data_IF_783391908671
#
_entry.id   IF_783391908671
#
_cell.length_a   1.000
_cell.length_b   1.000
_cell.length_c   1.000
_cell.angle_alpha   90.00
_cell.angle_beta   90.00
_cell.angle_gamma   90.00
#
_symmetry.space_group_name_H-M   'P 1'
#
loop_
_entity.id
_entity.type
_entity.pdbx_description
1 polymer ?
#
# COMPACT_ATOMS: atom_id res chain seq x y z
N UNK A 1 -14.91 6.69 -103.83
CA UNK A 1 -13.52 7.72 -102.64
C UNK A 1 -13.52 7.07 -101.06
N UNK A 2 -12.91 7.02 -100.50
CA UNK A 2 -12.20 5.78 -99.19
C UNK A 2 -13.47 6.19 -98.03
N UNK A 3 -14.45 4.95 -98.15
CA UNK A 3 -14.93 4.78 -96.72
C UNK A 3 -14.25 4.53 -96.08
N UNK A 4 -13.69 5.28 -94.43
CA UNK A 4 -13.50 4.28 -93.07
C UNK A 4 -14.52 4.31 -92.18
N UNK A 5 -14.56 2.57 -91.71
CA UNK A 5 -15.58 2.25 -90.94
C UNK A 5 -14.74 2.48 -89.46
N UNK A 6 -15.30 3.09 -88.49
CA UNK A 6 -15.06 3.32 -87.05
C UNK A 6 -15.34 2.01 -86.43
N UNK A 7 -14.74 0.93 -85.98
CA UNK A 7 -15.30 -0.17 -85.11
C UNK A 7 -15.14 0.44 -83.53
N UNK A 8 -16.37 0.52 -82.88
CA UNK A 8 -16.51 1.00 -81.77
C UNK A 8 -16.18 -0.34 -80.70
N UNK A 9 -14.88 -0.36 -79.95
CA UNK A 9 -15.13 -1.70 -78.63
C UNK A 9 -15.68 -1.23 -77.47
N UNK A 10 -16.15 -1.59 -77.23
CA UNK A 10 -16.62 -1.46 -75.66
C UNK A 10 -16.20 -2.86 -75.22
N UNK A 11 -15.74 -1.72 -74.01
CA UNK A 11 -15.23 -2.28 -72.78
C UNK A 11 -15.65 -2.42 -72.12
N UNK A 12 -15.93 -3.51 -71.29
CA UNK A 12 -16.84 -4.15 -70.04
C UNK A 12 -16.06 -4.00 -68.95
N UNK A 13 -15.79 -3.14 -68.32
CA UNK A 13 -15.53 -2.81 -67.08
C UNK A 13 -15.99 -3.53 -65.80
N UNK A 14 -15.71 -4.57 -65.87
CA UNK A 14 -16.45 -5.48 -64.28
C UNK A 14 -15.57 -4.21 -63.27
N UNK A 15 -15.98 -3.85 -62.49
CA UNK A 15 -15.66 -3.34 -60.71
C UNK A 15 -16.23 -4.15 -60.47
N UNK A 16 -14.43 -5.10 -59.20
CA UNK A 16 -14.43 -5.64 -58.62
C UNK A 16 -14.68 -4.66 -57.30
N UNK A 17 -15.57 -4.36 -56.39
CA UNK A 17 -16.06 -3.60 -55.38
C UNK A 17 -15.45 -4.39 -54.38
N UNK A 18 -13.90 -4.53 -53.86
CA UNK A 18 -13.20 -4.42 -52.54
C UNK A 18 -14.19 -4.11 -51.44
N UNK A 19 -14.65 -4.56 -51.01
CA UNK A 19 -15.28 -4.66 -49.72
C UNK A 19 -14.27 -4.77 -49.11
N UNK A 20 -13.51 -3.44 -48.43
CA UNK A 20 -12.24 -3.48 -47.36
C UNK A 20 -12.89 -3.95 -45.77
N UNK A 21 -13.05 -5.10 -45.48
CA UNK A 21 -13.79 -5.12 -44.17
C UNK A 21 -12.37 -4.63 -43.37
N UNK A 22 -12.99 -3.60 -42.59
CA UNK A 22 -12.29 -2.69 -41.88
C UNK A 22 -12.42 -3.69 -40.39
N UNK A 23 -11.10 -3.77 -40.26
CA UNK A 23 -10.73 -4.70 -39.13
C UNK A 23 -11.25 -3.71 -37.70
N UNK A 24 -12.16 -4.46 -36.59
CA UNK A 24 -12.22 -3.87 -35.81
C UNK A 24 -11.00 -3.41 -35.13
N UNK A 25 -11.40 -1.64 -34.75
CA UNK A 25 -10.36 -1.23 -33.70
C UNK A 25 -10.32 -2.32 -32.61
N UNK A 26 -8.89 -2.25 -32.37
CA UNK A 26 -8.13 -3.27 -31.18
C UNK A 26 -8.90 -2.54 -30.12
N UNK A 27 -9.81 -3.69 -29.75
CA UNK A 27 -10.48 -3.56 -27.86
C UNK A 27 -9.26 -3.22 -26.97
N UNK A 28 -9.09 -1.59 -26.40
CA UNK A 28 -8.30 -0.90 -25.71
C UNK A 28 -8.70 -2.10 -24.52
N UNK A 29 -7.64 -2.85 -24.06
CA UNK A 29 -7.59 -3.39 -22.97
C UNK A 29 -8.00 -2.63 -21.41
N UNK A 30 -9.10 -3.20 -21.09
CA UNK A 30 -9.76 -2.64 -20.15
C UNK A 30 -8.39 -2.33 -18.86
N UNK A 31 -8.06 -1.03 -18.31
CA UNK A 31 -7.12 -0.46 -17.43
C UNK A 31 -7.24 -2.15 -16.35
N UNK A 32 -6.18 -1.82 -15.70
CA UNK A 32 -6.20 -3.10 -14.00
C UNK A 32 -6.90 -2.86 -13.21
N UNK A 33 -7.37 -1.39 -13.03
CA UNK A 33 -7.97 -0.63 -11.71
C UNK A 33 -9.47 -1.07 -12.14
N UNK A 34 -9.54 -0.77 -13.38
CA UNK A 34 -11.43 -1.25 -13.95
C UNK A 34 -11.68 -2.67 -14.14
N UNK A 35 -10.60 -3.80 -14.00
CA UNK A 35 -10.66 -4.69 -14.17
C UNK A 35 -11.46 -5.26 -12.75
N UNK A 36 -12.86 -6.11 -13.24
CA UNK A 36 -14.11 -6.42 -12.43
C UNK A 36 -15.01 -5.85 -11.76
N UNK A 37 -14.73 -4.63 -12.76
CA UNK A 37 -15.85 -3.17 -12.00
C UNK A 37 -17.23 -3.67 -12.51
N UNK A 38 -18.73 -3.62 -12.01
CA UNK A 38 -19.73 -4.39 -12.81
C UNK A 38 -20.20 -3.15 -13.83
N UNK A 39 -20.39 -3.45 -14.85
CA UNK A 39 -20.78 -1.91 -15.74
C UNK A 39 -22.20 -1.47 -15.47
N UNK A 40 -22.96 -1.82 -14.52
CA UNK A 40 -24.17 -1.60 -13.82
C UNK A 40 -23.95 -1.28 -12.73
N UNK A 41 -23.09 -1.29 -12.23
CA UNK A 41 -23.18 -0.96 -10.54
C UNK A 41 -23.30 0.61 -10.15
N UNK A 42 -24.12 1.00 -8.97
CA UNK A 42 -23.69 2.29 -8.23
C UNK A 42 -22.60 2.53 -8.27
N UNK A 43 -22.14 1.72 -7.63
CA UNK A 43 -20.20 2.67 -7.14
C UNK A 43 -19.40 3.34 -8.21
N UNK A 44 -19.68 1.85 -9.59
CA UNK A 44 -19.22 2.47 -9.89
C UNK A 44 -19.60 3.50 -11.20
N UNK A 45 -20.69 3.95 -11.34
CA UNK A 45 -21.24 4.94 -12.39
C UNK A 45 -21.24 6.40 -11.21
N UNK A 46 -20.81 6.28 -9.91
CA UNK A 46 -21.26 7.12 -9.13
C UNK A 46 -19.73 7.52 -8.77
N UNK A 47 -18.33 6.96 -9.30
CA UNK A 47 -16.78 6.94 -8.71
C UNK A 47 -16.88 8.18 -8.58
N UNK A 48 -16.25 8.65 -7.06
CA UNK A 48 -15.40 9.58 -7.16
C UNK A 48 -14.23 10.07 -8.06
N UNK A 49 -13.76 11.14 -8.40
CA UNK A 49 -12.06 11.21 -9.16
C UNK A 49 -11.63 10.61 -8.49
N UNK A 50 -10.56 9.76 -9.15
CA UNK A 50 -9.00 9.38 -8.29
C UNK A 50 -8.65 10.80 -7.61
N UNK A 51 -8.32 10.50 -6.47
CA UNK A 51 -7.64 12.15 -6.03
C UNK A 51 -6.29 12.62 -6.85
N UNK A 52 -6.22 13.74 -6.65
CA UNK A 52 -5.11 14.37 -7.64
C UNK A 52 -3.97 14.07 -6.51
N UNK A 53 -2.54 13.70 -8.07
CA UNK A 53 -1.53 13.22 -7.37
C UNK A 53 -1.14 14.00 -5.97
N UNK A 54 -0.13 13.41 -5.43
CA UNK A 54 0.48 13.97 -4.08
C UNK A 54 1.26 15.23 -4.48
N UNK A 55 1.37 16.10 -3.98
CA UNK A 55 1.62 18.10 -4.21
C UNK A 55 2.33 18.11 -2.73
N UNK A 56 3.52 18.66 -1.96
CA UNK A 56 3.99 19.16 -1.16
C UNK A 56 3.60 20.30 -1.10
N UNK A 57 2.76 19.88 0.23
CA UNK A 57 1.74 21.17 0.97
C UNK A 57 2.94 21.75 1.90
N UNK A 58 2.77 23.22 1.60
CA UNK A 58 3.43 24.23 2.33
C UNK A 58 3.57 24.00 4.20
N UNK A 59 4.62 23.89 4.89
CA UNK A 59 4.25 23.24 6.28
C UNK A 59 3.19 24.69 6.91
N UNK A 60 3.16 25.97 6.80
CA UNK A 60 2.29 26.28 7.53
C UNK A 60 0.64 26.33 7.01
N UNK A 61 0.16 25.51 5.64
CA UNK A 61 -0.70 25.30 5.44
C UNK A 61 -0.98 23.71 5.60
N UNK A 62 -0.23 23.07 6.24
CA UNK A 62 -0.48 21.68 6.73
C UNK A 62 -1.23 21.47 7.37
N UNK A 63 -2.27 20.61 7.82
CA UNK A 63 -3.96 20.50 8.02
C UNK A 63 -3.52 20.19 9.73
N UNK A 64 -2.12 20.16 10.28
CA UNK A 64 -1.87 19.32 11.96
C UNK A 64 -3.25 20.42 12.63
N UNK A 65 -3.50 21.36 12.84
CA UNK A 65 -4.34 22.10 13.57
C UNK A 65 -6.11 21.43 12.87
N UNK A 66 -6.25 20.14 12.38
CA UNK A 66 -7.56 19.75 12.08
C UNK A 66 -7.54 18.11 12.53
N UNK A 67 -5.88 18.12 12.88
CA UNK A 67 -5.79 16.81 13.72
C UNK A 67 -6.52 16.57 15.35
N UNK A 68 -7.42 15.21 15.18
CA UNK A 68 -8.11 15.66 16.25
C UNK A 68 -7.44 13.94 17.01
N UNK A 69 -7.00 14.04 18.42
CA UNK A 69 -6.29 12.82 19.18
C UNK A 69 -6.91 12.52 20.57
N UNK A 70 -7.17 12.06 21.48
CA UNK A 70 -7.94 11.43 22.38
C UNK A 70 -6.61 12.08 23.68
N UNK A 71 -7.86 12.84 24.40
CA UNK A 71 -6.96 13.54 25.27
C UNK A 71 -5.41 13.06 26.22
N UNK A 72 -4.85 14.55 26.13
CA UNK A 72 -3.13 14.42 26.52
C UNK A 72 -2.09 14.06 25.61
N UNK A 73 -2.78 14.22 24.17
CA UNK A 73 -1.93 13.88 22.68
C UNK A 73 -1.65 14.84 22.25
N UNK A 74 -0.80 15.92 21.53
CA UNK A 74 -0.47 16.52 20.96
C UNK A 74 0.23 15.70 19.14
N UNK A 75 -0.20 16.89 18.57
CA UNK A 75 0.08 16.54 17.11
C UNK A 75 1.17 18.00 16.67
N UNK A 76 2.18 17.67 16.16
CA UNK A 76 3.07 18.71 15.77
C UNK A 76 3.85 18.09 13.92
N UNK A 77 4.04 18.88 13.71
CA UNK A 77 4.69 19.13 11.62
C UNK A 77 5.71 18.59 12.34
N UNK A 78 6.38 16.96 11.98
CA UNK A 78 7.53 17.12 12.05
C UNK A 78 8.74 17.30 11.23
N UNK A 79 8.06 16.70 9.79
CA UNK A 79 8.59 17.07 8.71
C UNK A 79 7.98 17.33 7.82
N UNK A 80 8.34 18.08 6.19
CA UNK A 80 7.60 18.43 5.43
C UNK A 80 8.54 18.73 4.17
N UNK A 81 7.76 18.98 3.02
CA UNK A 81 8.18 19.01 1.45
C UNK A 81 9.24 17.90 1.28
N UNK A 82 8.31 16.53 2.12
CA UNK A 82 8.93 15.12 1.46
C UNK A 82 8.14 14.70 0.23
N UNK A 83 7.88 14.74 -0.87
CA UNK A 83 7.29 14.50 -2.05
C UNK A 83 6.84 13.27 -1.68
N UNK A 84 5.32 12.75 -1.68
CA UNK A 84 5.12 11.48 -1.18
C UNK A 84 5.63 10.42 -0.16
N UNK A 85 5.42 11.30 0.72
CA UNK A 85 6.01 10.54 2.35
C UNK A 85 5.40 9.25 2.59
N UNK A 86 6.15 8.14 2.79
CA UNK A 86 5.01 7.19 2.30
C UNK A 86 5.75 6.06 3.59
N UNK A 87 6.77 4.85 3.33
CA UNK A 87 6.94 4.48 3.89
C UNK A 87 8.40 5.19 5.29
N UNK A 88 8.40 4.90 6.32
CA UNK A 88 8.99 4.84 7.73
C UNK A 88 9.59 4.21 7.98
N UNK A 89 11.48 4.23 8.29
CA UNK A 89 12.44 3.40 9.14
C UNK A 89 13.02 4.58 9.90
N UNK A 90 13.68 3.88 11.48
CA UNK A 90 14.59 4.93 12.05
C UNK A 90 15.84 3.84 11.95
N UNK A 91 16.55 4.76 11.98
CA UNK A 91 18.16 4.36 11.39
C UNK A 91 18.68 3.62 12.96
N UNK A 92 19.87 3.78 13.50
CA UNK A 92 20.42 3.41 14.40
C UNK A 92 21.53 5.03 15.09
N UNK A 93 21.27 5.71 14.30
CA UNK A 93 21.80 7.14 14.77
C UNK A 93 20.62 8.18 14.80
N UNK A 94 19.34 7.73 15.02
CA UNK A 94 18.10 8.47 14.34
C UNK A 94 17.66 9.42 13.53
N UNK A 95 18.62 8.97 12.12
CA UNK A 95 18.11 9.16 10.91
C UNK A 95 16.58 8.81 10.78
N UNK A 96 15.36 9.71 10.09
CA UNK A 96 14.85 8.64 9.66
C UNK A 96 14.66 8.32 7.85
N UNK A 97 14.70 7.55 7.47
CA UNK A 97 14.56 6.97 6.50
C UNK A 97 13.05 7.23 5.69
N UNK A 98 12.83 7.98 4.57
CA UNK A 98 11.03 7.68 3.81
C UNK A 98 11.43 7.33 2.43
N UNK A 99 10.24 6.65 1.84
CA UNK A 99 10.06 6.22 0.91
C UNK A 99 9.13 6.80 0.12
N UNK A 100 9.20 7.36 -1.35
CA UNK A 100 8.18 7.47 -1.89
C UNK A 100 7.66 6.36 -3.17
N UNK A 101 6.21 6.63 -3.31
CA UNK A 101 6.12 5.36 -4.08
C UNK A 101 5.66 6.32 -5.68
N UNK A 102 4.32 7.05 -5.85
CA UNK A 102 4.62 7.33 -6.98
C UNK A 102 4.81 8.30 -8.12
N UNK A 103 4.99 9.31 -7.33
CA UNK A 103 5.50 10.25 -7.95
C UNK A 103 7.15 10.85 -8.29
N UNK A 104 7.40 10.75 -6.93
CA UNK A 104 8.80 10.69 -6.80
C UNK A 104 10.03 9.81 -7.20
N UNK A 105 9.88 8.76 -6.40
CA UNK A 105 10.18 7.53 -6.69
C UNK A 105 12.11 7.54 -6.34
N UNK A 106 12.09 8.21 -4.74
CA UNK A 106 13.02 8.58 -4.25
C UNK A 106 13.05 7.46 -2.85
N UNK A 107 14.19 7.59 -1.85
CA UNK A 107 14.32 7.41 -0.79
C UNK A 107 14.84 8.63 -0.13
N UNK A 108 14.41 8.87 0.97
CA UNK A 108 14.76 10.30 1.44
C UNK A 108 15.51 9.91 2.59
N UNK A 109 16.37 10.65 3.59
CA UNK A 109 16.81 10.90 4.91
C UNK A 109 16.75 11.77 5.55
N UNK A 110 15.74 11.84 6.95
CA UNK A 110 15.76 13.17 7.30
C UNK A 110 16.65 13.12 8.99
N UNK A 111 17.65 14.08 8.38
CA UNK A 111 18.20 14.26 10.14
C UNK A 111 17.79 15.02 10.76
N UNK A 112 17.59 15.03 12.30
CA UNK A 112 17.44 16.22 12.65
C UNK A 112 19.11 16.66 13.70
N UNK A 113 19.32 18.16 13.27
CA UNK A 113 19.68 19.10 13.73
C UNK A 113 19.56 20.24 14.47
N UNK A 114 19.45 19.56 15.49
CA UNK A 114 19.16 20.73 16.83
C UNK A 114 18.11 21.54 16.48
N UNK A 115 16.91 20.47 16.47
CA UNK A 115 15.54 20.67 16.02
C UNK A 115 15.42 20.83 14.60
N UNK A 116 15.81 21.27 13.95
CA UNK A 116 16.18 21.92 12.53
C UNK A 116 16.01 19.84 11.87
N UNK A 117 14.78 19.99 10.75
CA UNK A 117 15.30 18.76 10.14
C UNK A 117 15.75 19.22 8.32
N UNK A 118 16.97 17.92 8.30
CA UNK A 118 17.23 18.31 6.71
C UNK A 118 17.16 17.46 6.46
N UNK A 119 16.55 17.64 5.26
CA UNK A 119 15.48 16.21 4.54
C UNK A 119 17.12 15.98 3.18
N UNK A 120 17.57 15.16 2.99
CA UNK A 120 18.52 14.12 2.05
C UNK A 120 18.08 13.35 0.60
N UNK A 121 18.34 13.51 -0.37
CA UNK A 121 18.01 12.56 -1.20
C UNK A 121 18.75 11.04 -1.03
N UNK A 122 18.63 9.78 -0.42
CA UNK A 122 19.59 9.14 -0.33
C UNK A 122 19.32 8.11 -2.35
N UNK A 123 18.46 7.94 -2.81
CA UNK A 123 18.42 7.99 -4.32
C UNK A 123 17.48 8.04 -4.71
N UNK A 124 17.32 7.81 -6.32
CA UNK A 124 16.17 8.42 -6.88
C UNK A 124 15.69 7.64 -8.49
N UNK A 125 15.33 8.28 -9.47
CA UNK A 125 14.84 7.43 -10.11
C UNK A 125 14.02 5.62 -10.15
N UNK A 126 13.62 5.67 -8.93
CA UNK A 126 12.99 4.38 -8.25
C UNK A 126 12.06 3.96 -8.80
N UNK A 127 11.70 2.18 -9.53
CA UNK A 127 10.46 2.48 -9.69
C UNK A 127 9.15 1.85 -8.65
N UNK A 128 8.51 2.99 -8.44
CA UNK A 128 7.52 2.73 -7.39
C UNK A 128 8.19 2.21 -5.80
N UNK A 129 9.71 2.67 -5.37
CA UNK A 129 10.08 2.16 -4.38
C UNK A 129 8.58 2.66 -2.83
N UNK A 130 8.29 1.52 -2.01
CA UNK A 130 7.33 1.62 -1.17
C UNK A 130 8.32 1.23 0.25
N UNK A 131 8.50 -0.34 -0.15
CA UNK A 131 8.87 -1.12 1.38
C UNK A 131 10.25 -0.53 1.41
N UNK A 132 10.43 0.06 2.55
CA UNK A 132 12.10 0.16 3.67
C UNK A 132 12.16 -0.83 4.60
N UNK A 133 13.19 -0.87 4.95
CA UNK A 133 13.51 -1.45 6.15
C UNK A 133 15.49 -1.09 6.70
N UNK A 134 15.76 -0.79 7.67
CA UNK A 134 16.76 -0.02 8.56
C UNK A 134 16.90 -1.78 9.50
N UNK A 135 18.42 -2.21 8.81
CA UNK A 135 18.80 -3.71 9.70
C UNK A 135 20.28 -3.48 9.68
N UNK A 136 20.83 -3.27 11.49
CA UNK A 136 22.37 -3.29 11.16
C UNK A 136 23.16 -2.65 10.49
N UNK A 137 23.00 -1.53 10.24
CA UNK A 137 23.61 -0.24 9.57
C UNK A 137 23.09 -0.56 8.30
N UNK A 138 22.45 -1.05 7.50
CA UNK A 138 21.97 -1.35 6.12
C UNK A 138 20.81 -1.12 5.98
N UNK A 139 20.13 -0.43 4.78
CA UNK A 139 18.59 0.26 4.52
C UNK A 139 18.38 -0.49 3.54
N UNK A 140 17.46 -1.75 3.30
CA UNK A 140 16.69 -2.33 2.14
C UNK A 140 15.74 -1.62 1.82
N UNK A 141 15.76 -1.26 0.29
CA UNK A 141 14.67 -0.75 -0.13
C UNK A 141 14.30 -1.71 -1.78
N UNK A 142 12.90 -1.56 -1.04
CA UNK A 142 11.79 -2.89 -2.24
C UNK A 142 11.01 -2.03 -2.92
N UNK A 143 11.44 -2.58 -4.22
CA UNK A 143 10.41 -1.74 -5.54
C UNK A 143 9.15 -2.97 -5.84
N UNK A 144 8.28 -2.87 -7.26
CA UNK A 144 8.04 -3.90 -7.66
C UNK A 144 8.30 -5.49 -7.60
N UNK A 145 9.77 -5.03 -8.50
CA UNK A 145 10.34 -6.58 -9.09
C UNK A 145 11.75 -6.76 -8.35
N UNK A 146 12.17 -5.80 -7.57
CA UNK A 146 13.64 -6.26 -6.77
C UNK A 146 13.42 -5.79 -5.28
N UNK A 147 14.76 -6.38 -4.49
CA UNK A 147 15.00 -5.17 -3.20
C UNK A 147 16.90 -5.45 -3.59
N UNK A 148 17.06 -4.10 -3.09
CA UNK A 148 18.29 -3.80 -3.06
C UNK A 148 18.73 -3.15 -1.43
N UNK A 149 20.38 -3.25 -0.99
CA UNK A 149 20.53 -3.03 0.13
C UNK A 149 21.88 -1.77 0.14
N UNK A 150 21.58 -0.65 0.53
CA UNK A 150 22.73 -0.01 1.11
C UNK A 150 23.21 -0.33 2.39
N UNK A 151 24.65 -0.50 2.39
CA UNK A 151 25.41 -0.79 3.39
C UNK A 151 26.08 0.55 3.93
N UNK A 152 26.18 0.69 5.26
CA UNK A 152 26.64 1.53 6.59
C UNK A 152 25.07 3.14 5.87
N UNK A 153 24.47 3.08 5.64
CA UNK A 153 23.99 4.19 5.22
C UNK A 153 24.23 5.35 5.86
N UNK A 154 23.96 5.43 7.27
CA UNK A 154 24.22 6.54 8.10
C UNK A 154 25.14 7.47 8.28
N UNK A 155 26.57 6.31 7.82
CA UNK A 155 27.79 7.34 7.94
C UNK A 155 27.90 7.93 6.66
N UNK A 156 26.80 7.68 5.25
CA UNK A 156 27.23 7.99 4.42
C UNK A 156 26.31 8.79 3.15
N UNK A 157 25.21 9.58 4.29
CA UNK A 157 24.08 10.14 3.79
C UNK A 157 24.05 11.22 2.71
N UNK A 158 25.78 11.74 2.69
CA UNK A 158 25.83 12.60 1.63
C UNK A 158 26.45 12.12 0.28
N UNK A 159 26.73 11.03 0.33
CA UNK A 159 27.21 10.55 -1.23
C UNK A 159 26.76 9.02 -0.77
N UNK A 160 25.92 8.58 -0.41
CA UNK A 160 25.10 7.26 -0.55
C UNK A 160 25.62 5.88 -1.97
N UNK A 161 26.22 5.21 -0.67
CA UNK A 161 26.65 3.60 -1.58
C UNK A 161 26.03 3.39 -2.79
N UNK A 162 26.90 2.44 -3.43
CA UNK A 162 26.26 1.97 -4.66
C UNK A 162 25.09 0.50 -4.15
N UNK A 163 23.82 0.43 -4.55
CA UNK A 163 22.70 -0.68 -3.60
C UNK A 163 23.56 -2.01 -4.11
N UNK A 164 23.73 -2.98 -3.62
CA UNK A 164 23.91 -3.95 -3.64
C UNK A 164 22.33 -5.10 -4.01
N UNK A 165 22.49 -5.63 -4.92
CA UNK A 165 21.35 -6.64 -5.39
C UNK A 165 20.58 -7.71 -4.35
N UNK A 166 19.78 -7.78 -3.45
CA UNK A 166 19.55 -8.53 -2.69
C UNK A 166 18.60 -9.83 -3.02
N UNK A 167 17.43 -9.31 -4.49
CA UNK A 167 16.64 -10.13 -4.69
C UNK A 167 15.69 -9.36 -6.01
N UNK A 168 15.96 -10.24 -7.21
CA UNK A 168 15.70 -9.47 -8.54
C UNK A 168 14.52 -10.37 -9.24
N UNK A 169 13.47 -10.98 -8.55
CA UNK A 169 13.06 -12.39 -8.66
C UNK A 169 11.52 -11.84 -8.59
N UNK A 170 10.98 -10.77 -7.74
CA UNK A 170 9.33 -10.60 -7.86
C UNK A 170 8.77 -10.28 -9.00
N UNK A 171 7.77 -10.71 -9.31
CA UNK A 171 6.82 -10.79 -10.34
C UNK A 171 6.78 -9.13 -11.24
N UNK A 172 6.80 -8.13 -10.62
CA UNK A 172 6.73 -6.42 -11.21
C UNK A 172 5.54 -6.28 -11.74
N UNK A 173 4.62 -6.65 -11.58
CA UNK A 173 3.15 -6.69 -11.47
C UNK A 173 2.97 -5.09 -10.72
N UNK A 174 2.15 -4.15 -11.73
CA UNK A 174 1.64 -2.53 -11.11
C UNK A 174 0.78 -2.97 -9.85
N UNK A 175 -0.77 -3.52 -10.40
CA UNK A 175 -1.82 -3.63 -9.53
C UNK A 175 -1.34 -4.68 -7.99
N UNK A 176 -1.02 -3.41 -6.97
CA UNK A 176 -0.68 -4.47 -5.63
C UNK A 176 0.79 -4.93 -5.73
N UNK A 177 1.41 -3.98 -6.52
CA UNK A 177 2.92 -4.53 -6.36
C UNK A 177 3.59 -3.67 -5.84
N UNK A 178 3.61 -2.67 -5.16
CA UNK A 178 4.42 -2.00 -4.09
C UNK A 178 4.42 -2.90 -2.89
N UNK A 179 5.45 -3.26 -2.61
CA UNK A 179 6.12 -4.09 -1.90
C UNK A 179 6.26 -3.49 -0.37
N UNK A 180 5.69 -3.92 0.84
CA UNK A 180 6.14 -3.68 2.21
C UNK A 180 7.05 -4.52 3.01
N UNK A 181 8.19 -4.13 3.35
CA UNK A 181 8.86 -5.18 4.10
C UNK A 181 9.17 -5.21 5.53
N UNK A 182 10.17 -5.67 6.14
CA UNK A 182 10.06 -5.88 7.42
C UNK A 182 10.86 -7.01 7.80
N UNK A 183 12.23 -6.87 8.54
CA UNK A 183 12.90 -8.10 9.14
C UNK A 183 12.30 -8.82 10.42
N UNK A 184 12.08 -9.97 10.68
CA UNK A 184 11.01 -10.85 11.32
C UNK A 184 12.17 -11.07 12.67
N UNK A 185 11.28 -11.60 13.46
CA UNK A 185 12.07 -11.81 15.09
C UNK A 185 12.59 -12.92 14.60
N UNK A 186 12.50 -13.91 13.68
CA UNK A 186 13.34 -15.10 12.86
C UNK A 186 14.67 -14.51 12.70
N UNK A 187 14.89 -13.37 11.92
CA UNK A 187 16.45 -12.44 11.65
C UNK A 187 15.93 -12.55 9.73
N UNK A 188 14.59 -12.88 8.83
CA UNK A 188 14.07 -13.13 7.82
C UNK A 188 13.60 -12.00 7.19
N UNK A 189 13.79 -11.36 6.47
CA UNK A 189 13.29 -10.46 5.65
C UNK A 189 11.85 -10.75 4.87
N UNK A 190 10.70 -10.36 5.52
CA UNK A 190 8.74 -11.04 5.25
C UNK A 190 8.95 -9.67 3.94
N UNK A 191 7.85 -10.22 2.81
CA UNK A 191 8.06 -9.86 1.58
C UNK A 191 6.13 -10.06 1.00
N UNK A 192 5.37 -8.99 0.90
CA UNK A 192 4.26 -9.13 0.40
C UNK A 192 4.02 -8.70 -0.99
N UNK A 193 3.41 -10.04 -1.34
CA UNK A 193 3.03 -10.04 -3.02
C UNK A 193 1.92 -9.90 -2.84
N UNK A 194 1.07 -8.62 -3.92
CA UNK A 194 -0.34 -8.66 -4.10
C UNK A 194 -0.95 -9.67 -5.21
N UNK A 195 -2.34 -9.89 -4.91
CA UNK A 195 -2.22 -10.07 -6.60
C UNK A 195 -2.60 -8.93 -7.38
N UNK A 196 -2.51 -9.54 -9.07
CA UNK A 196 -2.06 -8.96 -9.97
C UNK A 196 -3.40 -8.34 -10.09
N UNK A 197 -4.29 -8.51 -10.12
CA UNK A 197 -4.92 -7.85 -10.42
C UNK A 197 -6.88 -7.10 -8.92
N UNK A 198 -7.36 -6.80 -9.94
CA UNK A 198 -9.01 -6.55 -8.85
C UNK A 198 -9.45 -7.60 -8.10
N UNK A 199 -9.47 -9.01 -8.84
CA UNK A 199 -10.29 -9.55 -7.98
C UNK A 199 -9.68 -10.97 -9.58
N UNK A 200 -9.38 -12.14 -9.13
CA UNK A 200 -8.95 -13.09 -10.39
C UNK A 200 -8.53 -14.29 -9.52
N UNK A 201 -8.09 -15.49 -9.84
CA UNK A 201 -7.40 -16.85 -9.36
C UNK A 201 -6.30 -16.60 -9.50
N UNK A 202 -4.87 -16.41 -8.81
CA UNK A 202 -3.62 -15.16 -8.72
C UNK A 202 -3.16 -16.61 -8.90
N UNK A 203 -1.70 -15.99 -9.44
CA UNK A 203 -0.69 -17.03 -9.93
C UNK A 203 -0.03 -17.62 -8.42
N UNK A 204 0.42 -18.55 -8.78
CA UNK A 204 0.99 -19.03 -7.37
C UNK A 204 2.05 -18.11 -6.68
N UNK A 205 2.31 -17.07 -7.73
CA UNK A 205 3.46 -15.82 -7.18
C UNK A 205 3.16 -15.50 -6.42
N UNK A 206 1.99 -15.10 -6.39
CA UNK A 206 1.02 -13.64 -5.91
C UNK A 206 0.23 -13.96 -4.82
N UNK A 207 -0.52 -13.06 -3.61
CA UNK A 207 -1.43 -12.87 -3.41
C UNK A 207 -0.93 -13.99 -1.59
N UNK A 208 0.27 -13.65 -1.98
CA UNK A 208 1.17 -14.16 -0.76
C UNK A 208 2.24 -13.16 0.32
N UNK A 209 2.51 -13.20 1.28
CA UNK A 209 3.50 -12.96 2.18
C UNK A 209 4.73 -14.07 2.19
N UNK A 210 5.74 -13.52 1.48
CA UNK A 210 7.21 -14.71 1.61
C UNK A 210 8.10 -14.14 2.68
N UNK A 211 8.61 -15.01 2.92
CA UNK A 211 9.93 -14.36 3.74
C UNK A 211 11.38 -15.49 3.18
N UNK A 212 12.30 -14.89 3.38
CA UNK A 212 13.81 -14.82 2.97
C UNK A 212 14.81 -14.43 3.96
N UNK A 213 16.04 -15.35 3.47
CA UNK A 213 17.21 -14.86 4.53
C UNK A 213 17.52 -13.55 4.21
N UNK A 214 18.27 -12.56 4.57
CA UNK A 214 19.03 -11.40 4.30
C UNK A 214 19.74 -11.27 2.94
N UNK A 215 19.99 -12.34 2.29
CA UNK A 215 20.48 -12.51 1.10
C UNK A 215 19.97 -12.86 -0.20
N UNK A 216 18.42 -12.60 0.65
CA UNK A 216 17.48 -12.89 -0.62
C UNK A 216 17.65 -14.74 -1.07
N UNK A 217 18.10 -15.61 -0.43
CA UNK A 217 18.03 -17.02 -0.33
C UNK A 217 17.26 -17.62 0.27
N UNK A 218 16.83 -18.84 0.48
CA UNK A 218 15.67 -19.44 1.39
C UNK A 218 14.37 -19.11 1.47
N UNK A 219 13.68 -18.38 -0.02
CA UNK A 219 12.46 -17.82 -0.18
C UNK A 219 11.48 -19.00 -0.05
N UNK A 220 10.55 -18.66 1.02
CA UNK A 220 9.34 -19.51 1.53
C UNK A 220 8.07 -18.91 1.74
N UNK A 221 6.52 -19.46 1.37
CA UNK A 221 5.59 -18.84 1.84
C UNK A 221 5.21 -19.11 2.95
N UNK A 222 4.64 -17.97 3.79
CA UNK A 222 4.42 -18.20 5.34
C UNK A 222 2.44 -17.60 5.27
N UNK A 223 2.28 -16.89 4.40
CA UNK A 223 0.94 -16.23 4.00
C UNK A 223 0.05 -16.85 2.60
N UNK A 224 -0.85 -17.27 2.70
CA UNK A 224 -1.64 -17.64 1.48
C UNK A 224 -2.85 -16.71 1.38
N UNK A 225 -3.42 -16.70 0.65
CA UNK A 225 -4.78 -15.64 -0.02
C UNK A 225 -5.12 -14.75 0.33
N UNK A 226 -4.15 -13.52 0.78
CA UNK A 226 -4.59 -11.84 0.84
C UNK A 226 -4.31 -11.72 -0.29
N UNK A 227 -5.20 -10.42 -0.41
CA UNK A 227 -5.07 -9.57 -1.66
C UNK A 227 -4.53 -8.63 -1.85
N UNK A 228 -4.16 -7.91 -0.85
CA UNK A 228 -2.95 -6.83 -1.06
C UNK A 228 -3.03 -6.25 0.56
N UNK A 229 -1.64 -6.59 0.87
CA UNK A 229 -1.11 -6.17 1.89
C UNK A 229 -0.28 -5.35 1.91
N UNK A 230 -0.09 -4.02 2.32
CA UNK A 230 0.87 -2.87 2.50
C UNK A 230 1.52 -2.82 4.12
N UNK A 231 0.89 -2.89 4.54
CA UNK A 231 1.83 -3.33 6.30
C UNK A 231 1.30 -3.97 6.94
N UNK A 232 2.19 -4.82 7.47
CA UNK A 232 2.46 -5.57 8.58
C UNK A 232 3.75 -5.48 9.74
N UNK A 233 3.13 -6.39 10.95
CA UNK A 233 4.27 -6.14 11.80
C UNK A 233 4.19 -7.25 12.62
N UNK A 234 5.16 -7.60 13.63
CA UNK A 234 5.17 -8.70 14.32
C UNK A 234 4.67 -8.37 15.98
N UNK A 235 3.96 -9.18 16.80
CA UNK A 235 3.25 -8.81 18.25
C UNK A 235 4.87 -9.15 19.11
N UNK A 236 4.92 -8.31 19.73
CA UNK A 236 6.73 -8.42 20.39
C UNK A 236 6.23 -9.10 21.40
N UNK A 237 5.21 -9.32 22.34
CA UNK A 237 4.94 -10.69 22.99
C UNK A 237 5.62 -12.60 22.73
N UNK A 238 4.36 -12.05 21.39
CA UNK A 238 4.50 -13.53 21.13
C UNK A 238 5.21 -14.05 19.37
N UNK A 239 5.58 -13.15 18.85
CA UNK A 239 6.44 -13.02 17.45
C UNK A 239 5.90 -13.41 16.44
N UNK A 240 4.30 -13.36 16.67
CA UNK A 240 3.35 -13.33 15.60
C UNK A 240 3.09 -12.49 14.78
N UNK A 241 2.53 -13.13 13.06
CA UNK A 241 2.43 -12.30 12.17
C UNK A 241 1.06 -11.20 12.16
N UNK A 242 1.08 -9.68 12.10
CA UNK A 242 -0.49 -9.28 11.78
C UNK A 242 -0.40 -8.56 10.34
N UNK A 243 -0.93 -8.64 9.79
CA UNK A 243 -1.13 -7.61 8.44
C UNK A 243 -2.26 -7.14 8.27
N UNK A 244 -2.80 -5.70 7.80
CA UNK A 244 -4.00 -5.14 7.50
C UNK A 244 -4.25 -5.99 5.98
N UNK A 245 -5.32 -6.34 5.32
CA UNK A 245 -5.76 -6.57 3.85
C UNK A 245 -6.36 -5.77 3.45
N UNK A 246 -5.83 -5.26 2.08
CA UNK A 246 -7.02 -4.29 1.09
C UNK A 246 -7.82 -5.28 0.85
N UNK A 247 -9.13 -5.45 0.49
CA UNK A 247 -9.94 -6.18 -0.31
C UNK A 247 -10.24 -5.55 -1.45
N UNK A 248 -11.37 -6.51 -2.80
CA UNK A 248 -11.83 -6.26 -3.81
C UNK A 248 -12.24 -4.95 -3.88
N UNK A 249 -11.92 -4.29 -4.76
CA UNK A 249 -12.80 -3.16 -5.25
C UNK A 249 -14.22 -3.36 -5.41
N UNK A 250 -15.42 -2.55 -5.92
CA UNK A 250 -16.24 -2.11 -7.07
C UNK A 250 -17.37 -3.90 -6.42
N UNK A 251 -17.55 -4.07 -5.35
CA UNK A 251 -18.63 -5.25 -4.93
C UNK A 251 -20.00 -4.23 -4.88
N UNK A 252 -19.74 -3.37 -3.95
CA UNK A 252 -20.70 -2.21 -2.93
C UNK A 252 -19.90 -0.65 -2.50
N UNK A 253 -20.22 -0.17 -2.26
CA UNK A 253 -20.44 0.91 -1.70
C UNK A 253 -20.02 0.55 0.28
N UNK A 254 -20.30 -0.76 0.84
CA UNK A 254 -19.92 -0.69 1.75
C UNK A 254 -19.58 -2.51 2.13
N UNK A 255 -19.43 -2.76 1.33
CA UNK A 255 -18.54 -4.41 1.03
C UNK A 255 -17.59 -4.48 -0.41
N UNK A 256 -16.54 -5.46 0.20
CA UNK A 256 -15.92 -6.14 1.62
C UNK A 256 -15.75 -5.28 2.41
N UNK A 257 -15.66 -5.56 4.01
CA UNK A 257 -14.72 -5.10 4.76
C UNK A 257 -13.28 -4.75 4.77
N UNK A 258 -12.38 -4.27 4.44
CA UNK A 258 -10.96 -4.42 4.80
C UNK A 258 -10.27 -5.02 5.92
N UNK A 259 -9.85 -5.68 6.25
CA UNK A 259 -9.36 -6.90 7.29
C UNK A 259 -8.26 -6.47 8.19
N UNK A 260 -7.65 -7.13 9.35
CA UNK A 260 -6.56 -7.30 10.17
C UNK A 260 -6.61 -8.67 10.70
N UNK A 261 -5.74 -9.09 10.15
CA UNK A 261 -5.73 -10.97 10.06
C UNK A 261 -4.11 -11.06 11.15
N UNK A 262 -4.91 -12.23 11.74
CA UNK A 262 -3.04 -12.29 12.89
C UNK A 262 -2.92 -13.99 12.39
N UNK A 263 -1.46 -13.84 12.01
CA UNK A 263 -1.18 -15.60 11.87
C UNK A 263 -0.93 -16.51 12.82
N UNK A 264 -1.53 -17.45 12.98
CA UNK A 264 -0.99 -18.22 14.04
C UNK A 264 -0.62 -19.82 13.75
N UNK A 265 -0.54 -19.87 12.53
CA UNK A 265 -0.35 -21.42 11.87
C UNK A 265 0.73 -20.91 10.72
N UNK A 266 1.97 -20.10 10.30
CA UNK A 266 2.38 -19.74 9.28
C UNK A 266 2.45 -20.69 8.35
N UNK A 267 2.67 -20.15 7.29
CA UNK A 267 2.63 -21.63 6.31
C UNK A 267 1.21 -22.20 5.76
N UNK A 268 0.17 -22.84 6.86
CA UNK A 268 -0.91 -23.31 6.85
C UNK A 268 -1.72 -23.01 6.57
N UNK A 269 -2.02 -21.32 7.23
CA UNK A 269 -3.51 -20.73 6.74
C UNK A 269 -3.54 -20.08 5.61
N UNK A 270 -4.90 -20.21 4.79
CA UNK A 270 -5.28 -19.35 3.79
C UNK A 270 -6.17 -17.87 4.21
N UNK A 271 -6.17 -17.20 3.90
CA UNK A 271 -7.03 -16.10 4.44
C UNK A 271 -8.16 -15.46 3.54
N UNK A 272 -8.50 -16.45 2.38
CA UNK A 272 -9.84 -16.14 1.72
C UNK A 272 -10.07 -15.78 0.43
N UNK A 273 -8.68 -14.80 0.04
CA UNK A 273 -8.79 -14.31 -1.67
C UNK A 273 -8.02 -15.61 -2.57
N UNK A 274 -9.15 -15.41 -3.40
CA UNK A 274 -10.09 -14.56 -4.02
C UNK A 274 -11.85 -15.05 -3.72
N UNK A 275 -11.75 -16.07 -2.82
CA UNK A 275 -12.86 -16.78 -2.40
C UNK A 275 -14.11 -16.24 -1.32
N UNK A 276 -13.34 -15.30 -1.09
CA UNK A 276 -14.07 -15.02 0.48
C UNK A 276 -13.27 -13.93 1.20
N UNK A 277 -13.65 -12.48 1.64
CA UNK A 277 -13.63 -11.66 2.50
C UNK A 277 -14.22 -11.91 3.46
N UNK A 278 -13.71 -11.99 4.71
CA UNK A 278 -14.25 -12.75 5.77
C UNK A 278 -15.16 -13.72 5.75
N UNK A 279 -16.34 -13.14 6.31
CA UNK A 279 -17.74 -14.20 6.10
C UNK A 279 -18.61 -14.22 4.80
N UNK A 280 -17.64 -13.23 3.91
CA UNK A 280 -18.65 -13.05 2.50
C UNK A 280 -18.12 -13.61 1.32
N UNK A 281 -18.33 -14.47 1.13
CA UNK A 281 -18.57 -15.54 -0.21
C UNK A 281 -17.89 -14.79 -1.66
N UNK A 282 -17.11 -14.24 -2.54
CA UNK A 282 -16.96 -13.74 -3.63
C UNK A 282 -18.18 -14.67 -4.47
N UNK A 283 -18.90 -13.32 -5.55
CA UNK A 283 -20.05 -13.69 -6.15
C UNK A 283 -19.28 -14.32 -7.17
N UNK A 284 -18.28 -13.88 -7.98
CA UNK A 284 -16.99 -14.76 -9.04
C UNK A 284 -16.57 -16.09 -8.58
N UNK A 285 -16.04 -16.22 -7.78
CA UNK A 285 -14.81 -17.09 -7.01
C UNK A 285 -15.51 -17.97 -6.09
N UNK A 286 -16.46 -17.45 -5.40
CA UNK A 286 -17.12 -18.60 -4.14
C UNK A 286 -17.55 -19.59 -3.75
N UNK A 287 -18.14 -19.94 -5.81
CA UNK A 287 -18.69 -20.62 -5.98
C UNK A 287 -18.13 -22.20 -5.24
N UNK A 288 -18.73 -23.06 -4.41
CA UNK A 288 -18.03 -24.00 -4.09
C UNK A 288 -17.35 -23.94 -2.72
N UNK A 289 -16.57 -23.04 -2.73
CA UNK A 289 -15.95 -22.30 -1.35
C UNK A 289 -16.85 -22.24 -0.02
N UNK A 290 -16.71 -22.73 0.83
CA UNK A 290 -16.80 -22.15 2.36
C UNK A 290 -16.30 -21.34 3.70
N UNK A 291 -16.99 -19.91 3.58
CA UNK A 291 -15.62 -18.67 4.41
C UNK A 291 -15.38 -19.47 5.20
N UNK A 292 -16.06 -20.11 5.97
CA UNK A 292 -15.55 -20.96 7.14
C UNK A 292 -14.42 -21.81 7.14
N UNK A 293 -14.08 -22.12 5.86
CA UNK A 293 -12.58 -23.11 6.09
C UNK A 293 -11.40 -22.11 6.00
N UNK A 294 -11.23 -20.62 5.58
CA UNK A 294 -10.24 -19.77 5.96
C UNK A 294 -10.18 -19.28 7.39
N UNK A 295 -9.26 -18.61 6.77
CA UNK A 295 -8.59 -18.05 8.29
C UNK A 295 -9.62 -16.60 8.59
N UNK A 296 -10.31 -16.42 9.63
CA UNK A 296 -10.75 -15.42 10.13
C UNK A 296 -10.47 -14.43 10.22
N UNK A 297 -10.39 -13.23 9.87
CA UNK A 297 -9.69 -11.75 10.57
C UNK A 297 -9.93 -11.49 11.81
N UNK A 298 -9.14 -10.94 12.51
CA UNK A 298 -8.91 -10.43 14.05
C UNK A 298 -9.78 -9.51 14.02
N UNK A 299 -10.11 -8.40 13.35
CA UNK A 299 -10.38 -7.72 12.80
C UNK A 299 -11.03 -6.68 12.10
N UNK A 300 -12.36 -6.33 11.42
CA UNK A 300 -12.50 -5.82 10.47
C UNK A 300 -12.64 -4.25 10.45
N UNK A 301 -12.36 -3.15 9.67
CA UNK A 301 -11.25 -2.37 9.34
C UNK A 301 -11.77 -0.77 8.69
N UNK A 302 -13.47 -1.40 7.83
CA UNK A 302 -14.44 -0.67 7.33
C UNK A 302 -14.40 -1.00 5.56
N UNK A 303 -15.14 -0.78 5.03
CA UNK A 303 -15.43 -0.64 3.48
C UNK A 303 -14.39 -0.21 2.85
N UNK A 304 -13.40 -0.42 2.26
CA UNK A 304 -12.19 -0.20 1.12
C UNK A 304 -11.31 1.36 1.99
N UNK A 305 -11.43 0.50 3.16
CA UNK A 305 -10.84 2.26 4.42
C UNK A 305 -8.91 1.95 3.63
N UNK A 306 -9.07 1.37 2.89
CA UNK A 306 -7.58 0.81 2.54
C UNK A 306 -6.29 1.11 3.79
N UNK A 307 -5.85 0.05 4.61
CA UNK A 307 -5.36 -0.78 5.59
C UNK A 307 -3.93 -0.36 4.70
N UNK A 308 -2.96 0.24 5.52
CA UNK A 308 -1.78 0.63 4.89
C UNK A 308 -0.51 0.40 6.10
N UNK A 309 0.60 1.33 6.47
CA UNK A 309 1.54 0.90 7.27
C UNK A 309 1.00 0.61 9.03
N UNK A 310 1.00 -0.22 9.49
CA UNK A 310 1.41 -0.56 10.84
C UNK A 310 1.71 -1.01 11.60
N UNK A 311 2.03 -0.72 13.41
CA UNK A 311 3.24 -0.92 14.06
C UNK A 311 2.60 -1.12 15.62
N UNK A 312 3.19 -2.09 16.21
CA UNK A 312 2.72 -2.59 17.55
C UNK A 312 3.45 -1.16 18.58
N UNK A 313 2.88 -0.82 19.06
CA UNK A 313 3.58 0.32 20.25
C UNK A 313 4.27 -0.20 21.19
N UNK A 314 5.56 -0.39 20.80
CA UNK A 314 6.64 -0.75 22.02
C UNK A 314 7.20 0.58 22.84
N UNK A 315 7.17 1.77 22.63
CA UNK A 315 7.28 3.01 23.24
C UNK A 315 6.92 3.08 24.55
N UNK A 316 7.54 3.79 25.60
CA UNK A 316 7.17 4.55 26.72
C UNK A 316 6.10 5.47 27.01
N UNK A 317 6.33 6.34 25.98
CA UNK A 317 5.63 7.48 26.24
C UNK A 317 4.31 7.17 26.44
N UNK A 318 3.43 6.76 25.71
CA UNK A 318 2.12 6.85 25.82
C UNK A 318 1.02 5.92 26.76
N UNK A 319 0.44 6.42 27.49
CA UNK A 319 0.33 5.31 28.70
C UNK A 319 -0.03 4.28 28.46
N UNK A 320 -0.49 3.49 29.37
CA UNK A 320 -0.01 2.10 29.91
C UNK A 320 -1.49 1.12 28.78
N UNK A 321 -2.51 2.05 28.36
CA UNK A 321 -3.58 1.05 27.86
C UNK A 321 -3.25 1.14 26.22
N UNK A 322 -2.14 1.88 25.62
CA UNK A 322 -1.53 2.03 24.79
C UNK A 322 -0.50 0.62 24.34
N UNK A 323 0.19 -0.14 25.48
CA UNK A 323 1.33 -0.64 25.48
C UNK A 323 1.02 -2.04 25.02
N UNK A 324 1.52 -2.24 23.78
CA UNK A 324 1.20 -3.54 22.80
C UNK A 324 -0.22 -3.40 22.41
N UNK A 325 -0.70 -2.38 21.73
CA UNK A 325 -1.41 -1.53 20.45
C UNK A 325 -1.31 -1.61 19.87
N UNK A 326 -1.63 -1.72 18.67
CA UNK A 326 -1.41 -2.06 16.80
C UNK A 326 -1.73 -0.26 16.73
N UNK A 327 -0.92 0.38 16.06
CA UNK A 327 -1.59 1.79 15.14
C UNK A 327 -1.07 1.22 13.86
N UNK A 328 -2.45 1.53 13.09
CA UNK A 328 -2.60 1.53 12.14
C UNK A 328 -3.35 2.52 11.09
N UNK A 329 -2.57 2.43 10.10
CA UNK A 329 -3.59 3.64 8.89
C UNK A 329 -4.15 3.38 8.51
N UNK A 330 -5.37 4.16 8.09
CA UNK A 330 -6.30 3.96 7.12
C UNK A 330 -6.49 4.67 5.94
N UNK A 331 -6.02 4.80 5.11
CA UNK A 331 -5.85 5.72 3.92
C UNK A 331 -6.70 6.55 3.41
N UNK A 332 -7.62 5.96 3.14
CA UNK A 332 -9.05 5.94 3.05
C UNK A 332 -9.45 5.45 1.12
N UNK A 333 -10.63 5.42 1.38
CA UNK A 333 -11.25 4.84 -0.31
C UNK A 333 -10.75 5.77 -1.25
N UNK A 334 -10.11 5.61 -2.63
CA UNK A 334 -10.14 6.06 -3.67
C UNK A 334 -11.85 5.94 -4.67
N UNK A 335 -12.69 4.76 -4.29
CA UNK A 335 -13.96 4.54 -4.94
C UNK A 335 -15.27 4.38 -4.46
N UNK A 336 -15.03 4.82 -3.22
CA UNK A 336 -16.44 5.34 -2.83
C UNK A 336 -16.54 7.02 -2.63
N UNK A 337 -18.31 6.77 -3.03
CA UNK A 337 -18.38 8.32 -3.15
C UNK A 337 -18.39 9.28 -1.83
N UNK A 338 -18.96 8.40 -0.38
CA UNK A 338 -18.69 9.59 0.71
C UNK A 338 -17.12 8.96 1.17
N UNK A 339 -16.20 10.04 1.36
CA UNK A 339 -15.16 10.03 2.00
C UNK A 339 -14.97 9.73 3.10
N UNK A 340 -14.04 9.01 3.78
CA UNK A 340 -13.94 8.82 5.41
C UNK A 340 -12.64 7.92 5.16
N UNK A 341 -12.68 7.68 6.78
CA UNK A 341 -11.01 7.25 7.25
C UNK A 341 -10.05 8.55 6.93
N UNK A 342 -9.21 7.93 6.20
CA UNK A 342 -7.53 9.37 6.68
C UNK A 342 -7.44 9.28 7.60
N UNK A 343 -6.92 8.19 8.38
CA UNK A 343 -6.85 8.58 10.06
C UNK A 343 -6.30 7.39 10.59
N UNK A 344 -5.69 7.22 11.28
CA UNK A 344 -4.76 5.51 12.33
C UNK A 344 -5.73 5.40 13.26
N UNK A 345 -6.05 4.37 13.56
CA UNK A 345 -6.71 4.10 14.36
C UNK A 345 -5.84 3.02 15.64
N UNK A 346 -6.12 2.50 16.65
CA UNK A 346 -5.33 1.71 17.47
C UNK A 346 -6.17 0.69 18.08
N UNK A 347 -5.75 -0.38 18.08
CA UNK A 347 -6.30 -1.76 17.79
C UNK A 347 -5.42 -2.58 19.07
N UNK A 348 -6.84 -2.36 20.25
CA UNK A 348 -6.39 -3.10 21.40
C UNK A 348 -6.56 -4.94 21.17
N UNK A 349 -5.71 -5.88 21.56
CA UNK A 349 -5.72 -7.05 21.62
C UNK A 349 -5.72 -7.71 23.29
N UNK A 350 -6.71 -8.15 23.31
CA UNK A 350 -7.14 -8.64 24.48
C UNK A 350 -6.52 -10.05 24.70
N UNK A 351 -6.21 -10.77 25.85
CA UNK A 351 -5.42 -11.75 26.09
C UNK A 351 -6.23 -13.05 25.30
N UNK A 352 -6.87 -13.14 24.51
CA UNK A 352 -8.03 -14.29 24.09
C UNK A 352 -7.54 -13.85 22.34
N UNK A 353 -6.86 -12.50 21.91
CA UNK A 353 -6.64 -12.88 20.84
C UNK A 353 -7.57 -12.26 19.59
N UNK A 354 -8.89 -11.63 20.40
CA UNK A 354 -9.98 -10.59 20.03
C UNK A 354 -9.32 -8.69 19.82
N UNK A 355 -9.48 -8.61 18.84
CA UNK A 355 -9.17 -7.56 18.49
C UNK A 355 -9.85 -6.03 18.53
N UNK A 356 -10.00 -5.20 19.14
CA UNK A 356 -11.02 -4.10 19.29
C UNK A 356 -10.16 -2.64 18.41
N UNK A 357 -11.18 -2.22 17.30
CA UNK A 357 -10.26 -0.88 16.64
C UNK A 357 -11.05 0.32 17.35
N UNK A 358 -10.62 1.21 17.76
CA UNK A 358 -10.56 2.38 18.24
C UNK A 358 -10.12 3.81 17.77
N UNK A 359 -10.61 4.77 17.02
CA UNK A 359 -10.19 5.69 16.16
C UNK A 359 -9.06 6.38 17.22
N UNK A 360 -7.78 7.50 16.55
CA UNK A 360 -6.59 7.36 17.51
C UNK A 360 -6.34 8.84 16.09
N UNK A 361 -5.85 9.17 15.70
CA UNK A 361 -6.30 10.25 15.05
C UNK A 361 -6.87 10.30 13.85
N UNK A 362 -7.46 11.59 13.88
CA UNK A 362 -8.96 11.86 12.88
C UNK A 362 -8.64 12.98 12.69
N UNK A 363 -9.53 13.31 11.71
CA UNK A 363 -9.94 15.30 11.47
C UNK A 363 -9.19 15.45 9.75
N UNK A 364 -8.83 14.51 9.14
CA UNK A 364 -8.30 14.65 7.79
C UNK A 364 -9.27 14.63 7.08
N UNK A 365 -10.25 14.21 7.15
CA UNK A 365 -11.73 14.71 5.99
C UNK A 365 -12.26 15.83 6.43
N UNK A 366 -12.53 16.10 5.83
CA UNK A 366 -13.67 17.46 5.63
C UNK A 366 -14.36 17.49 4.22
N UNK A 367 -15.55 18.08 4.27
CA UNK A 367 -16.36 18.60 2.81
C UNK A 367 -16.49 17.33 1.93
N UNK A 368 -16.30 15.96 2.75
CA UNK A 368 -16.15 14.93 1.39
C UNK A 368 -14.71 14.90 0.65
N UNK A 369 -13.89 15.43 1.26
CA UNK A 369 -12.28 16.04 0.57
C UNK A 369 -10.94 15.13 1.72
N UNK A 370 -10.31 15.09 1.22
CA UNK A 370 -9.13 14.62 1.75
C UNK A 370 -8.31 15.91 2.65
N UNK A 371 -7.54 16.23 3.54
CA UNK A 371 -7.12 17.45 4.21
C UNK A 371 -5.57 16.46 4.29
N UNK A 372 -5.63 15.56 4.04
CA UNK A 372 -4.08 14.12 4.31
C UNK A 372 -4.39 13.36 4.21
N UNK A 373 -3.70 12.36 4.00
CA UNK A 373 -3.77 10.92 4.08
C UNK A 373 -2.48 9.98 4.74
N UNK A 374 -2.63 9.68 5.94
CA UNK A 374 -2.00 9.38 6.47
C UNK A 374 -1.06 7.25 6.18
N UNK A 375 -0.30 7.19 5.67
CA UNK A 375 0.50 6.20 4.72
C UNK A 375 0.75 5.13 5.54
N UNK A 376 2.03 5.55 6.30
CA UNK A 376 2.47 4.91 7.43
C UNK A 376 3.03 5.15 9.51
N UNK A 377 2.98 4.57 9.92
CA UNK A 377 3.42 4.84 11.08
C UNK A 377 4.80 4.13 11.95
N UNK A 378 5.04 4.89 12.75
CA UNK A 378 6.84 4.71 13.56
C UNK A 378 6.85 4.91 14.36
N UNK A 379 6.90 3.92 15.77
CA UNK A 379 7.53 4.40 17.37
C UNK A 379 9.03 4.99 17.10
N UNK A 380 9.32 5.97 17.61
CA UNK A 380 10.68 6.33 17.53
C UNK A 380 11.12 6.17 18.89
N UNK A 381 11.88 6.22 18.96
CA UNK A 381 13.03 5.62 20.00
C UNK A 381 12.94 6.18 21.39
N UNK A 382 12.62 7.70 21.43
CA UNK A 382 11.80 8.28 22.71
C UNK A 382 10.45 7.64 22.63
N UNK A 383 9.62 7.44 21.89
CA UNK A 383 8.64 6.80 22.35
C UNK A 383 7.24 7.43 21.67
N UNK A 384 7.64 8.50 20.92
CA UNK A 384 6.47 9.79 19.89
C UNK A 384 6.13 8.84 18.98
N UNK A 385 5.14 8.61 18.34
CA UNK A 385 4.57 8.16 17.24
C UNK A 385 4.82 9.58 15.85
N UNK A 386 5.66 8.38 14.74
CA UNK A 386 5.14 9.40 13.36
C UNK A 386 4.41 9.22 12.61
N UNK A 387 4.57 9.80 12.22
CA UNK A 387 2.89 9.21 11.51
C UNK A 387 3.01 10.18 9.22
N UNK A 388 3.48 9.24 8.56
CA UNK A 388 3.41 9.72 7.35
C UNK A 388 2.36 10.47 6.37
N UNK A 389 2.07 11.23 5.77
CA UNK A 389 1.29 12.26 4.75
C UNK A 389 1.39 12.04 3.71
N UNK A 390 1.44 11.01 2.60
CA UNK A 390 1.79 10.71 1.18
C UNK A 390 0.86 11.68 0.25
N UNK A 391 -0.08 12.28 0.43
CA UNK A 391 -0.89 13.43 -0.11
C UNK A 391 -0.22 15.19 -0.22
N UNK A 392 0.29 15.46 1.47
CA UNK A 392 0.47 16.60 1.64
C UNK A 392 2.64 16.48 1.56
N UNK A 393 2.82 15.00 1.65
CA UNK A 393 4.33 15.18 1.47
C UNK A 393 4.90 15.29 3.02
N UNK A 394 4.28 15.43 3.99
CA UNK A 394 4.14 15.18 5.47
C UNK A 394 4.60 14.31 6.05
N UNK A 395 5.50 14.34 7.54
CA UNK A 395 5.55 13.32 8.16
C UNK A 395 4.67 14.58 9.97
N UNK A 396 3.95 13.67 11.00
CA UNK A 396 3.20 14.36 12.44
C UNK A 396 4.11 13.64 12.84
N UNK A 397 4.18 14.32 13.87
CA UNK A 397 4.86 13.51 15.16
C UNK A 397 3.52 13.90 16.20
N UNK A 398 3.43 12.68 17.19
CA UNK A 398 2.34 12.72 18.37
C UNK A 398 3.05 12.25 19.32
N UNK A 399 3.18 13.01 20.40
CA UNK A 399 3.39 12.74 21.43
C UNK A 399 2.30 12.84 22.99
N UNK A 400 2.59 12.29 23.80
CA UNK A 400 1.99 12.84 25.07
C UNK A 400 2.42 13.06 26.48
N UNK A 401 1.56 13.92 26.90
CA UNK A 401 2.09 14.62 28.13
C UNK A 401 2.37 16.19 28.15
N UNK A 402 3.18 16.49 28.68
CA UNK A 402 2.98 18.23 28.85
C UNK A 402 3.62 18.84 27.75
#
# INVERSE_FOLDING_TARGET
>A
MKNFIRIFSSFLFIGFALTAFAADPPKEEEPFWAKGRPKSSETAMKMAPVPAYPIPTAADKLPVKKIKLPQGFKAEVWASNILDARGLRQGDNGTVFVSSLFVAGKIYAVVDKDGKREVKTIAEKLFLPNGIEFHKGALYVATPKDITRYDNIEANLDSPPAPVMVYDKLPGDVPHGWKFIKVGPDGKLYVPVGAPCNICDPPATHSQIFRMNLDGSGVESVVKGMRNTVGFDFDPKTGDLWFGDNQRDWLSEDLPLDELNHVTQPGKQHFGFPYCAGDIADPEFGWGHLCKDYAKPAALLGPHAAPLGMRFYTGKMFPEKYQGAIFLTRHGPWNKTQKYAADVVAVFIDGKGNAKVEPFLTGLVEKNSYLGRPADVMVMKDGSLLVSDDHNGAIYRITYGK
#
